data_IF_135772748480
#
_entry.id   IF_135772748480
#
_cell.length_a   1.000
_cell.length_b   1.000
_cell.length_c   1.000
_cell.angle_alpha   90.00
_cell.angle_beta   90.00
_cell.angle_gamma   90.00
#
_symmetry.space_group_name_H-M   'P 1'
#
loop_
_entity.id
_entity.type
_entity.pdbx_description
1 polymer ?
#
# COMPACT_ATOMS: atom_id res chain seq x y z
N UNK A 1 13.17 -34.44 -29.01
CA UNK A 1 13.19 -33.62 -27.50
C UNK A 1 12.84 -32.01 -27.47
N UNK A 2 11.57 -32.36 -29.06
CA UNK A 2 11.25 -30.51 -28.83
C UNK A 2 10.12 -30.35 -29.23
N UNK A 3 9.08 -30.95 -28.26
CA UNK A 3 7.76 -30.47 -28.48
C UNK A 3 7.47 -28.77 -27.54
N UNK A 4 5.91 -28.76 -27.72
CA UNK A 4 5.53 -27.14 -27.17
C UNK A 4 6.02 -27.04 -25.35
N UNK A 5 6.02 -28.14 -24.63
CA UNK A 5 6.51 -28.64 -23.79
C UNK A 5 7.81 -28.42 -23.34
N UNK A 6 8.80 -28.08 -24.16
CA UNK A 6 10.04 -27.52 -23.69
C UNK A 6 10.48 -26.08 -23.87
N UNK A 7 9.34 -25.54 -24.96
CA UNK A 7 9.70 -23.97 -25.13
C UNK A 7 8.91 -23.14 -23.09
N UNK A 8 7.71 -24.17 -23.13
CA UNK A 8 6.89 -23.62 -21.91
C UNK A 8 8.10 -23.80 -20.74
N UNK A 9 8.35 -25.26 -20.65
CA UNK A 9 9.53 -25.51 -19.72
C UNK A 9 10.62 -24.32 -19.29
N UNK A 10 11.28 -24.29 -20.41
CA UNK A 10 12.02 -22.63 -20.64
C UNK A 10 11.60 -21.54 -20.52
N UNK A 11 10.59 -20.66 -20.49
CA UNK A 11 9.69 -19.88 -20.45
C UNK A 11 9.13 -19.82 -19.16
N UNK A 12 9.02 -21.01 -18.55
CA UNK A 12 8.66 -20.99 -16.99
C UNK A 12 9.95 -20.68 -15.73
N UNK A 13 11.29 -21.32 -16.87
CA UNK A 13 12.43 -21.18 -16.11
C UNK A 13 12.51 -19.58 -16.12
N UNK A 14 13.18 -19.15 -17.63
CA UNK A 14 12.94 -18.04 -17.68
C UNK A 14 12.22 -16.69 -16.73
N UNK A 15 10.76 -16.93 -16.86
CA UNK A 15 10.12 -15.90 -15.72
C UNK A 15 10.69 -16.52 -14.40
N UNK A 16 11.24 -17.57 -13.59
CA UNK A 16 11.36 -17.49 -12.88
C UNK A 16 11.60 -16.57 -11.85
N UNK A 17 10.37 -16.74 -10.43
CA UNK A 17 10.56 -15.16 -9.87
C UNK A 17 12.14 -14.78 -9.18
N UNK A 18 12.36 -13.80 -9.73
CA UNK A 18 13.79 -13.24 -9.20
C UNK A 18 13.76 -11.92 -8.30
N UNK A 19 14.27 -12.50 -6.82
CA UNK A 19 14.39 -12.10 -5.60
C UNK A 19 15.16 -10.60 -6.34
N UNK A 20 14.54 -9.21 -5.86
CA UNK A 20 14.43 -7.90 -6.18
C UNK A 20 15.43 -7.74 -5.57
N UNK A 21 16.52 -6.55 -6.09
CA UNK A 21 17.70 -6.16 -5.01
C UNK A 21 17.32 -5.29 -3.82
N UNK A 22 17.97 -5.26 -2.90
CA UNK A 22 17.71 -4.39 -1.48
C UNK A 22 17.51 -3.33 -1.78
N UNK A 23 18.31 -2.35 -2.60
CA UNK A 23 17.70 -1.56 -2.83
C UNK A 23 16.94 -0.53 -3.50
N UNK A 24 16.11 -1.74 -4.49
CA UNK A 24 14.82 -1.24 -4.96
C UNK A 24 14.05 -1.32 -3.73
N UNK A 25 14.05 -2.19 -2.80
CA UNK A 25 13.03 -1.80 -1.45
C UNK A 25 13.29 -0.44 -0.86
N UNK A 26 14.60 -0.09 -0.73
CA UNK A 26 14.73 1.28 -0.08
C UNK A 26 14.46 2.79 -1.29
N UNK A 27 14.29 2.42 -1.78
CA UNK A 27 13.83 3.49 -3.22
C UNK A 27 12.13 3.70 -2.97
N UNK A 28 11.68 2.43 -3.03
CA UNK A 28 10.34 2.46 -3.19
C UNK A 28 9.68 2.76 -1.74
N UNK A 29 10.45 2.60 -0.26
CA UNK A 29 10.21 2.96 0.95
C UNK A 29 10.23 4.94 0.79
N UNK A 30 11.49 4.95 0.09
CA UNK A 30 11.81 6.52 0.35
C UNK A 30 10.25 7.16 -0.93
N UNK A 31 10.48 6.50 -2.23
CA UNK A 31 8.98 7.57 -3.10
C UNK A 31 7.79 7.21 -2.72
N UNK A 32 6.89 5.72 -1.40
CA UNK A 32 6.13 5.59 -0.81
C UNK A 32 6.13 6.88 0.37
N UNK A 33 7.45 7.06 0.98
CA UNK A 33 7.48 8.16 1.85
C UNK A 33 7.07 9.33 1.79
N UNK A 34 7.81 9.72 0.67
CA UNK A 34 7.48 11.36 -0.35
C UNK A 34 6.38 11.14 -0.39
N UNK A 35 5.08 10.78 -1.15
CA UNK A 35 4.11 10.76 -1.39
C UNK A 35 3.23 10.98 -0.13
N UNK A 36 3.04 10.18 0.59
CA UNK A 36 2.59 10.39 1.98
C UNK A 36 2.45 11.63 2.42
N UNK A 37 3.79 11.91 2.70
CA UNK A 37 4.43 13.38 2.99
C UNK A 37 3.60 14.58 2.25
N UNK A 38 3.50 14.79 0.77
CA UNK A 38 3.01 15.55 0.15
C UNK A 38 1.45 15.66 0.20
N UNK A 39 0.91 14.12 0.08
CA UNK A 39 -0.50 14.15 0.06
C UNK A 39 -0.99 14.29 1.95
N UNK A 40 0.03 14.48 2.73
CA UNK A 40 -0.56 15.27 3.94
C UNK A 40 -0.35 16.58 3.71
N UNK A 41 0.23 17.15 3.33
CA UNK A 41 0.59 18.54 3.05
C UNK A 41 -0.25 19.38 2.40
N UNK A 42 -0.82 18.55 1.48
CA UNK A 42 -2.03 18.83 0.48
C UNK A 42 -3.80 19.16 1.44
N UNK A 43 -3.45 18.25 2.60
CA UNK A 43 -4.46 17.84 3.59
C UNK A 43 -4.71 18.95 4.65
N UNK A 44 -3.60 19.34 5.46
CA UNK A 44 -2.88 20.42 6.28
C UNK A 44 -3.40 21.70 5.53
N UNK A 45 -3.17 22.04 4.22
CA UNK A 45 -3.16 23.02 3.40
C UNK A 45 -4.35 23.10 3.22
N UNK A 46 -5.49 22.09 3.71
CA UNK A 46 -7.12 22.09 3.28
C UNK A 46 -7.79 23.27 4.10
N UNK A 47 -8.58 24.12 4.14
CA UNK A 47 -9.39 24.64 5.05
C UNK A 47 -10.61 24.43 5.29
N UNK A 48 -10.71 23.93 6.73
CA UNK A 48 -12.45 24.14 6.90
C UNK A 48 -13.55 24.53 6.20
N UNK A 49 -13.43 25.68 5.96
CA UNK A 49 -14.39 26.42 5.16
C UNK A 49 -14.50 25.82 3.87
N UNK A 50 -13.36 25.17 3.19
CA UNK A 50 -14.07 24.96 1.95
C UNK A 50 -14.15 23.02 1.62
N UNK A 51 -15.06 22.77 2.44
CA UNK A 51 -15.78 21.52 2.96
C UNK A 51 -17.39 21.75 3.03
N UNK A 52 -17.63 23.39 2.74
CA UNK A 52 -18.81 23.59 2.47
C UNK A 52 -19.06 23.12 0.78
N UNK A 53 -18.37 23.28 -0.09
CA UNK A 53 -18.87 23.00 -1.25
C UNK A 53 -17.96 21.56 -1.97
N UNK A 54 -18.85 21.02 -2.46
CA UNK A 54 -17.92 19.57 -2.77
C UNK A 54 -17.19 19.57 -4.06
N UNK A 55 -17.53 20.98 -4.67
CA UNK A 55 -16.41 20.86 -5.97
C UNK A 55 -15.37 21.17 -5.58
N UNK A 56 -14.88 21.45 -4.56
CA UNK A 56 -13.52 21.99 -4.41
C UNK A 56 -12.74 21.09 -3.35
N UNK A 57 -13.59 19.69 -3.48
CA UNK A 57 -12.91 18.22 -2.50
C UNK A 57 -12.08 17.64 -3.86
N UNK A 58 -12.10 17.46 -5.21
CA UNK A 58 -11.57 16.87 -6.26
C UNK A 58 -9.96 16.84 -5.39
N UNK A 59 -9.54 18.00 -5.52
CA UNK A 59 -8.07 17.36 -4.97
C UNK A 59 -7.42 17.28 -3.55
N UNK A 60 -8.27 17.60 -2.01
CA UNK A 60 -7.83 16.35 -1.06
C UNK A 60 -8.69 15.08 -1.21
N UNK A 61 -9.63 14.89 -2.00
CA UNK A 61 -9.91 13.58 -2.18
C UNK A 61 -9.05 12.85 -2.88
N UNK A 62 -8.35 13.39 -3.98
CA UNK A 62 -7.18 12.47 -4.75
C UNK A 62 -6.14 12.75 -3.92
N UNK A 63 -5.09 14.08 -2.85
CA UNK A 63 -4.35 13.57 -2.08
C UNK A 63 -5.16 12.42 -0.46
N UNK A 64 -6.66 12.00 -0.16
CA UNK A 64 -6.49 10.86 0.62
C UNK A 64 -6.09 10.06 -0.41
N UNK A 65 -6.72 9.37 -1.66
CA UNK A 65 -6.78 8.14 -2.22
C UNK A 65 -5.85 8.19 -2.63
N UNK A 66 -4.47 9.07 -3.11
CA UNK A 66 -2.84 8.95 -3.22
C UNK A 66 -2.08 8.46 -2.44
N UNK A 67 -2.51 8.80 -0.92
CA UNK A 67 -1.39 8.96 0.62
C UNK A 67 -1.91 7.75 1.03
N UNK A 68 -3.37 7.26 1.06
CA UNK A 68 -3.68 5.66 1.08
C UNK A 68 -3.21 5.09 0.55
N UNK A 69 -3.37 4.85 -0.72
CA UNK A 69 -2.33 3.85 -2.05
C UNK A 69 -1.07 3.65 -1.40
N UNK A 70 -0.32 4.70 -1.23
CA UNK A 70 1.44 5.06 -1.27
C UNK A 70 1.81 4.40 0.18
N UNK A 71 0.68 4.97 1.79
CA UNK A 71 0.79 3.79 2.63
C UNK A 71 0.64 2.38 2.41
N UNK A 72 -0.59 1.88 2.05
CA UNK A 72 -0.51 0.37 1.53
C UNK A 72 0.90 -0.22 1.19
N UNK A 73 1.28 0.62 -0.02
CA UNK A 73 2.43 0.25 -0.57
C UNK A 73 3.66 -0.11 0.35
N UNK A 74 3.90 1.29 1.36
CA UNK A 74 4.77 1.11 2.03
C UNK A 74 4.58 -0.12 3.22
N UNK A 75 3.53 -0.78 3.86
CA UNK A 75 3.36 -1.90 4.46
C UNK A 75 3.45 -3.04 4.24
N UNK A 76 3.57 -3.10 2.39
CA UNK A 76 3.62 -4.27 1.08
C UNK A 76 5.16 -4.34 1.35
N UNK A 77 5.75 -3.47 1.03
CA UNK A 77 7.50 -3.45 0.99
C UNK A 77 7.84 -3.66 2.34
N UNK A 78 7.62 -3.21 3.26
CA UNK A 78 8.23 -3.83 4.57
C UNK A 78 8.01 -5.02 4.88
N UNK A 79 6.92 -5.60 4.64
CA UNK A 79 6.20 -7.18 4.89
C UNK A 79 6.73 -7.70 4.15
N UNK A 80 7.14 -7.68 2.96
CA UNK A 80 8.01 -8.26 1.88
C UNK A 80 9.68 -8.23 2.72
N UNK A 81 9.95 -6.92 2.69
CA UNK A 81 11.44 -7.30 3.25
C UNK A 81 11.88 -7.87 4.59
N UNK A 82 10.55 -7.63 5.36
CA UNK A 82 11.03 -8.19 6.69
C UNK A 82 10.57 -10.01 6.34
N UNK A 83 9.84 -10.45 5.51
CA UNK A 83 9.77 -11.85 5.17
C UNK A 83 10.92 -12.64 4.21
N UNK A 84 11.99 -11.49 3.58
CA UNK A 84 12.96 -11.74 2.98
C UNK A 84 14.04 -12.00 4.28
N UNK A 85 13.92 -10.79 4.65
CA UNK A 85 14.85 -11.14 5.56
C UNK A 85 14.93 -12.57 6.72
N UNK A 86 13.59 -12.40 7.13
CA UNK A 86 12.86 -14.33 7.96
C UNK A 86 13.09 -15.01 7.00
N UNK A 87 13.37 -15.37 5.90
CA UNK A 87 13.86 -16.42 5.03
C UNK A 87 15.52 -16.66 5.14
N UNK A 88 15.94 -15.70 5.23
CA UNK A 88 17.31 -15.94 5.71
C UNK A 88 17.97 -16.58 7.21
N UNK A 89 16.32 -16.25 7.96
CA UNK A 89 17.05 -16.48 9.30
C UNK A 89 15.89 -17.39 10.31
N UNK A 90 14.74 -18.24 9.68
CA UNK A 90 13.63 -19.09 10.16
C UNK A 90 12.99 -18.60 10.93
N UNK A 91 11.82 -18.94 11.18
CA UNK A 91 10.51 -19.12 11.69
C UNK A 91 10.06 -17.96 12.47
N UNK A 92 8.66 -16.92 12.62
CA UNK A 92 7.95 -16.64 13.65
C UNK A 92 8.22 -15.11 13.70
N UNK A 93 6.76 -14.44 13.37
CA UNK A 93 7.07 -12.96 14.10
C UNK A 93 5.72 -11.85 12.95
N UNK A 94 4.66 -12.47 12.25
CA UNK A 94 4.47 -11.29 11.16
C UNK A 94 2.75 -11.41 11.65
N UNK A 95 2.35 -12.08 12.72
CA UNK A 95 0.38 -11.60 13.33
C UNK A 95 0.58 -10.34 13.98
N UNK A 96 1.52 -9.64 14.05
CA UNK A 96 1.11 -8.42 15.09
C UNK A 96 0.24 -7.14 13.96
N UNK A 97 1.09 -7.31 12.43
CA UNK A 97 0.14 -6.30 11.65
C UNK A 97 -1.41 -6.73 11.25
N UNK A 98 -1.04 -8.35 11.12
CA UNK A 98 -2.53 -9.03 10.34
C UNK A 98 -4.23 -8.10 11.24
N UNK A 99 -3.93 -7.95 12.58
CA UNK A 99 -4.60 -7.93 13.65
C UNK A 99 -5.09 -7.00 14.01
N UNK A 100 -4.25 -5.42 13.61
CA UNK A 100 -4.45 -4.15 13.61
C UNK A 100 -5.53 -3.84 12.24
N UNK A 101 -5.01 -4.23 11.39
CA UNK A 101 -5.93 -3.61 10.10
C UNK A 101 -7.17 -4.56 10.06
N UNK A 102 -7.47 -5.59 10.35
CA UNK A 102 -8.77 -6.19 10.24
C UNK A 102 -9.64 -5.37 11.72
N UNK A 103 -9.41 -5.02 12.39
CA UNK A 103 -10.19 -4.03 13.54
C UNK A 103 -10.64 -2.67 12.76
N UNK A 104 -9.10 -2.09 12.20
CA UNK A 104 -9.43 -1.37 11.62
C UNK A 104 -10.58 -0.77 10.58
N UNK A 105 -10.77 -2.11 9.70
CA UNK A 105 -11.75 -1.69 8.81
C UNK A 105 -13.26 -1.88 9.08
N UNK A 106 -13.43 -2.52 10.33
CA UNK A 106 -14.74 -2.41 11.28
C UNK A 106 -15.48 -1.34 11.95
N UNK A 107 -14.39 -0.28 11.77
CA UNK A 107 -14.74 1.09 12.72
C UNK A 107 -14.73 1.87 11.45
N UNK A 108 -14.12 2.16 10.61
CA UNK A 108 -14.37 3.05 9.22
C UNK A 108 -15.63 2.91 8.72
N UNK A 109 -15.77 1.43 8.37
CA UNK A 109 -17.39 1.15 8.01
C UNK A 109 -18.24 2.05 8.45
N UNK A 110 -18.58 2.10 9.43
CA UNK A 110 -19.34 3.07 10.78
C UNK A 110 -19.59 4.36 10.67
N UNK A 111 -18.28 4.99 10.69
CA UNK A 111 -18.05 6.52 10.94
C UNK A 111 -18.78 7.03 9.33
N UNK A 112 -18.30 6.04 8.54
CA UNK A 112 -18.71 6.94 6.97
C UNK A 112 -20.03 6.24 6.31
N UNK A 113 -20.65 5.68 7.09
CA UNK A 113 -22.40 5.53 6.94
C UNK A 113 -23.14 6.30 7.62
N UNK A 114 -22.84 6.57 9.08
CA UNK A 114 -23.20 7.46 10.10
C UNK A 114 -22.83 8.90 9.87
N UNK A 115 -21.94 9.38 9.01
CA UNK A 115 -21.89 10.36 8.88
C UNK A 115 -22.92 10.52 7.73
N UNK A 116 -23.33 9.75 6.70
CA UNK A 116 -23.89 10.55 5.38
C UNK A 116 -25.29 9.73 6.00
N UNK A 117 -26.09 9.24 6.95
CA UNK A 117 -27.12 8.99 7.19
C UNK A 117 -27.80 10.56 8.16
N UNK A 118 -26.89 11.57 8.18
CA UNK A 118 -27.61 12.84 8.77
C UNK A 118 -27.28 13.95 8.09
N UNK A 119 -27.54 13.91 6.66
CA UNK A 119 -28.04 14.88 5.94
C UNK A 119 -29.25 14.42 5.22
#
# INVERSE_FOLDING_TARGET
MTGPDGIEARLAQALAPVDPPQELAEQLETAFGSIVEAAAGELEGWELSAMGDPRNWARPAGAVVVGSAAAAGLVLVRTRRARHRRRAQSRNGIELVGRTVRDLRHEIGRVVTETVRRR
#
